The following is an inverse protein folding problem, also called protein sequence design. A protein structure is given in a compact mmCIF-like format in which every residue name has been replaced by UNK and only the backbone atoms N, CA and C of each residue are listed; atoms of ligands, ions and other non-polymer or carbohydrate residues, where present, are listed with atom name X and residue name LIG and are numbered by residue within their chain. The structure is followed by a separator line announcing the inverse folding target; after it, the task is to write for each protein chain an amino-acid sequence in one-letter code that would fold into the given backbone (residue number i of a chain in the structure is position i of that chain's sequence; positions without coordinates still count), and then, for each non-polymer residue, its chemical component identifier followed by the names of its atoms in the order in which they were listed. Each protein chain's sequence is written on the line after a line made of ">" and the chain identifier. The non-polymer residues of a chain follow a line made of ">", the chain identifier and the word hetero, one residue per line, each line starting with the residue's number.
data_IF_987858263268
#
_entry.id   IF_987858263268
#
_cell.length_a   1.000
_cell.length_b   1.000
_cell.length_c   1.000
_cell.angle_alpha   90.00
_cell.angle_beta   90.00
_cell.angle_gamma   90.00
#
_symmetry.space_group_name_H-M   'P 1'
#
loop_
_entity.id
_entity.type
_entity.pdbx_description
1 polymer ?
#
# COMPACT_ATOMS: atom_id res chain seq x y z
N UNK A 1 22.95 57.83 -49.37
CA UNK A 1 22.50 56.28 -49.00
C UNK A 1 22.88 56.02 -47.71
N UNK A 2 22.01 55.07 -47.09
CA UNK A 2 21.54 54.73 -46.08
C UNK A 2 22.29 53.99 -45.00
N UNK A 3 22.70 54.29 -43.78
CA UNK A 3 23.82 53.14 -43.11
C UNK A 3 22.41 53.31 -41.95
N UNK A 4 21.83 51.70 -41.91
CA UNK A 4 21.00 51.40 -41.02
C UNK A 4 21.59 50.74 -39.77
N UNK A 5 22.31 51.12 -38.66
CA UNK A 5 22.98 50.80 -37.50
C UNK A 5 21.83 49.91 -36.70
N UNK A 6 21.38 48.57 -36.82
CA UNK A 6 20.88 47.92 -36.14
C UNK A 6 21.22 47.63 -34.87
N UNK A 7 19.96 47.96 -34.09
CA UNK A 7 20.65 47.91 -32.48
C UNK A 7 20.12 46.75 -32.16
N UNK A 8 21.18 45.63 -31.64
CA UNK A 8 20.81 44.01 -31.59
C UNK A 8 20.04 44.87 -29.94
N UNK A 9 19.09 44.57 -29.70
CA UNK A 9 18.40 44.23 -28.14
C UNK A 9 19.02 42.81 -27.90
N UNK A 10 19.73 42.98 -27.22
CA UNK A 10 20.05 41.57 -26.37
C UNK A 10 18.82 40.74 -25.71
N UNK A 11 18.34 39.43 -26.35
CA UNK A 11 17.70 38.40 -25.81
C UNK A 11 17.88 38.03 -24.38
N UNK A 12 17.41 38.48 -23.32
CA UNK A 12 17.94 38.05 -21.77
C UNK A 12 17.85 36.53 -21.45
N UNK A 13 19.03 36.07 -21.58
CA UNK A 13 19.20 34.78 -21.29
C UNK A 13 18.22 34.12 -20.58
N UNK A 14 17.13 33.42 -20.33
CA UNK A 14 16.12 32.92 -19.13
C UNK A 14 17.53 31.84 -18.29
N UNK A 15 17.86 32.54 -17.00
CA UNK A 15 18.72 32.00 -15.96
C UNK A 15 17.71 30.92 -15.64
N UNK A 16 17.92 29.66 -15.47
CA UNK A 16 17.13 28.74 -15.17
C UNK A 16 17.71 28.51 -13.70
N UNK A 17 16.30 28.75 -13.02
CA UNK A 17 16.27 28.58 -11.30
C UNK A 17 17.28 27.23 -11.22
N UNK A 18 18.18 27.40 -10.09
CA UNK A 18 19.35 26.72 -9.18
C UNK A 18 18.24 25.66 -8.91
N UNK A 19 18.44 24.50 -9.06
CA UNK A 19 18.30 23.05 -8.87
C UNK A 19 18.45 23.48 -7.39
N UNK A 20 17.64 22.87 -6.58
CA UNK A 20 17.49 22.17 -4.94
C UNK A 20 16.53 21.26 -4.94
N UNK A 21 17.45 20.44 -3.82
CA UNK A 21 17.09 18.55 -3.64
C UNK A 21 15.55 19.10 -2.91
N UNK A 22 14.60 18.29 -3.36
CA UNK A 22 13.21 18.48 -2.83
C UNK A 22 13.60 17.79 -1.28
N UNK A 23 13.30 18.81 -0.34
CA UNK A 23 12.63 18.59 1.00
C UNK A 23 11.85 17.66 1.37
N UNK A 24 11.18 16.80 1.39
CA UNK A 24 10.16 16.64 1.40
C UNK A 24 9.70 16.28 2.98
N UNK A 25 9.41 17.30 3.45
CA UNK A 25 8.92 17.60 5.10
C UNK A 25 8.11 16.85 5.01
N UNK A 26 7.08 15.65 4.62
CA UNK A 26 5.90 15.23 4.49
C UNK A 26 6.09 13.73 5.50
N UNK A 27 5.19 13.77 6.40
CA UNK A 27 5.73 12.88 7.53
C UNK A 27 5.34 11.05 6.95
N UNK A 28 6.00 9.98 6.47
CA UNK A 28 5.35 8.82 5.98
C UNK A 28 3.99 8.88 6.67
N UNK A 29 3.38 8.30 5.54
CA UNK A 29 1.79 8.20 5.85
C UNK A 29 1.82 6.82 6.72
N UNK A 30 0.86 7.18 7.40
CA UNK A 30 0.21 6.28 8.57
C UNK A 30 -0.81 5.50 7.84
N UNK A 31 -0.88 4.24 8.57
CA UNK A 31 -1.76 2.88 7.87
C UNK A 31 -2.89 3.47 8.88
N UNK A 32 -3.72 3.36 8.26
CA UNK A 32 -5.36 3.29 8.67
C UNK A 32 -6.39 2.14 8.62
N UNK A 33 -6.44 1.27 9.03
CA UNK A 33 -7.68 0.15 8.64
C UNK A 33 -8.97 0.43 9.18
N UNK A 34 -9.72 0.10 8.25
CA UNK A 34 -11.17 0.00 8.48
C UNK A 34 -11.71 -1.10 9.89
N UNK A 35 -12.27 -1.16 11.04
CA UNK A 35 -11.94 -1.83 12.25
C UNK A 35 -13.78 -2.13 12.27
N UNK A 36 -13.86 -3.35 11.97
CA UNK A 36 -15.11 -3.91 11.78
C UNK A 36 -15.98 -3.88 13.66
N UNK A 37 -15.13 -4.20 14.37
CA UNK A 37 -15.60 -3.60 15.74
C UNK A 37 -16.24 -2.19 16.68
N UNK A 38 -15.58 -1.11 15.49
CA UNK A 38 -15.96 0.04 16.55
C UNK A 38 -16.19 1.15 14.97
N UNK A 39 -16.59 0.19 13.68
CA UNK A 39 -16.71 0.44 12.37
C UNK A 39 -16.73 1.88 12.26
N UNK A 40 -15.04 2.18 12.44
CA UNK A 40 -14.34 3.72 11.42
C UNK A 40 -13.15 2.88 11.14
N UNK A 41 -12.55 3.84 10.59
CA UNK A 41 -10.79 3.93 10.36
C UNK A 41 -10.27 3.97 11.70
N UNK A 42 -9.66 3.08 11.93
CA UNK A 42 -8.47 3.30 13.04
C UNK A 42 -7.54 3.43 12.98
N UNK A 43 -6.33 4.26 13.46
CA UNK A 43 -5.09 4.24 13.28
C UNK A 43 -4.23 3.14 13.49
N UNK A 44 -3.96 2.27 12.64
CA UNK A 44 -3.43 0.87 12.83
C UNK A 44 -2.13 0.79 13.74
N UNK A 45 -1.90 0.57 14.96
CA UNK A 45 -0.63 -0.11 15.75
C UNK A 45 -0.48 -1.41 15.83
N UNK A 46 0.93 -2.31 15.98
CA UNK A 46 1.01 -3.29 16.35
C UNK A 46 1.23 -3.24 17.62
N UNK A 47 0.96 -4.51 18.13
CA UNK A 47 0.36 -4.67 19.68
C UNK A 47 2.13 -5.54 19.86
N UNK A 48 3.22 -5.05 19.59
CA UNK A 48 4.75 -5.39 19.81
C UNK A 48 5.41 -5.22 19.04
N UNK A 49 6.16 -3.50 19.38
CA UNK A 49 6.76 -3.53 18.05
C UNK A 49 6.57 -3.21 16.96
N UNK A 50 7.70 -3.28 15.97
CA UNK A 50 6.89 -3.86 14.41
C UNK A 50 6.24 -4.98 13.93
N UNK A 51 6.09 -5.91 14.71
CA UNK A 51 5.68 -7.52 14.57
C UNK A 51 3.81 -7.33 14.45
N UNK A 52 3.25 -7.67 13.23
CA UNK A 52 1.86 -7.87 12.96
C UNK A 52 1.90 -9.04 13.17
N UNK A 53 0.97 -9.74 13.94
CA UNK A 53 0.56 -11.08 14.53
C UNK A 53 -1.13 -10.67 12.98
N UNK A 54 -1.07 -11.77 12.33
CA UNK A 54 -2.55 -11.84 11.53
C UNK A 54 -2.88 -13.11 10.95
N UNK A 55 -4.20 -13.55 11.41
CA UNK A 55 -4.91 -13.90 11.29
C UNK A 55 -5.87 -13.95 10.36
N UNK A 56 -6.49 -15.03 9.17
CA UNK A 56 -7.51 -15.21 8.76
C UNK A 56 -8.32 -16.70 8.35
N UNK A 57 -9.65 -16.70 8.58
CA UNK A 57 -10.29 -17.85 8.22
C UNK A 57 -9.52 -18.55 6.60
N UNK A 58 -9.34 -19.51 6.48
CA UNK A 58 -9.47 -20.09 5.29
C UNK A 58 -9.94 -21.55 5.01
N UNK A 59 -10.29 -22.10 3.99
CA UNK A 59 -10.99 -22.78 3.50
C UNK A 59 -11.12 -24.34 4.18
N UNK A 60 -12.68 -24.42 4.26
CA UNK A 60 -13.37 -25.87 4.62
C UNK A 60 -13.09 -27.10 2.89
N UNK A 61 -12.58 -27.42 3.40
CA UNK A 61 -12.00 -28.52 1.99
C UNK A 61 -12.74 -29.50 1.72
N UNK A 62 -14.29 -28.98 1.45
CA UNK A 62 -15.41 -30.30 1.18
C UNK A 62 -15.60 -29.83 -0.63
N UNK A 63 -14.75 -28.72 -1.44
CA UNK A 63 -14.64 -29.02 -2.66
C UNK A 63 -14.19 -27.95 -3.32
N UNK A 64 -13.73 -28.03 -4.49
CA UNK A 64 -12.92 -27.19 -5.37
C UNK A 64 -13.08 -25.67 -5.01
N UNK A 65 -11.97 -24.94 -4.97
CA UNK A 65 -12.26 -23.36 -4.92
C UNK A 65 -12.50 -22.61 -6.41
N UNK A 66 -13.58 -21.98 -5.48
CA UNK A 66 -14.04 -21.07 -6.88
C UNK A 66 -13.69 -19.35 -6.45
N UNK A 67 -14.51 -18.77 -7.31
CA UNK A 67 -14.35 -17.52 -7.12
C UNK A 67 -14.00 -16.72 -6.27
N UNK A 68 -14.96 -16.69 -5.29
CA UNK A 68 -15.28 -16.44 -3.76
C UNK A 68 -14.35 -16.70 -3.27
N UNK A 69 -13.44 -17.64 -3.11
CA UNK A 69 -11.90 -18.06 -2.26
C UNK A 69 -10.92 -17.13 -2.93
N UNK A 70 -10.69 -17.10 -4.42
CA UNK A 70 -10.17 -16.61 -4.82
C UNK A 70 -9.88 -14.90 -4.85
N UNK A 71 -10.73 -14.10 -4.47
CA UNK A 71 -11.55 -13.03 -4.29
C UNK A 71 -10.81 -12.63 -3.00
N UNK A 72 -11.17 -13.55 -1.88
CA UNK A 72 -10.52 -12.90 -0.60
C UNK A 72 -8.92 -13.18 -0.54
N UNK A 73 -8.28 -14.37 -0.60
CA UNK A 73 -6.87 -14.48 -0.71
C UNK A 73 -6.13 -13.86 -1.40
N UNK A 74 -6.22 -12.75 -2.58
CA UNK A 74 -6.16 -11.94 -3.28
C UNK A 74 -6.03 -10.41 -2.57
N UNK A 75 -7.28 -10.52 -2.20
CA UNK A 75 -7.37 -9.31 -1.22
C UNK A 75 -6.58 -9.20 -0.29
N UNK A 76 -6.18 -10.32 0.53
CA UNK A 76 -5.34 -9.97 1.70
C UNK A 76 -3.59 -10.32 1.64
N UNK A 77 -3.81 -10.77 0.12
CA UNK A 77 -2.22 -11.35 -0.05
C UNK A 77 -1.79 -10.03 -0.72
N UNK A 78 -2.72 -8.91 -1.07
CA UNK A 78 -2.36 -7.38 -1.31
C UNK A 78 -2.40 -6.40 -0.63
N UNK A 79 -2.73 -7.10 0.84
CA UNK A 79 -2.87 -6.05 1.58
C UNK A 79 -1.34 -6.37 2.88
N UNK A 80 -1.10 -8.30 2.81
CA UNK A 80 -0.21 -8.39 3.14
C UNK A 80 1.34 -7.41 2.60
N UNK A 81 1.70 -7.33 1.36
CA UNK A 81 2.61 -7.11 0.23
C UNK A 81 2.90 -5.55 0.75
N UNK A 82 1.42 -4.73 0.78
CA UNK A 82 1.53 -3.34 1.22
C UNK A 82 1.75 -3.25 1.97
N UNK A 83 1.54 -3.79 3.37
CA UNK A 83 1.88 -3.84 4.87
C UNK A 83 3.49 -3.97 5.20
N UNK A 84 4.00 -4.92 4.42
CA UNK A 84 5.45 -5.98 4.32
C UNK A 84 6.44 -4.52 3.61
N UNK A 85 5.77 -4.07 2.25
CA UNK A 85 6.98 -3.97 1.38
C UNK A 85 6.79 -1.86 1.24
N UNK A 86 5.71 -1.50 1.66
CA UNK A 86 5.01 -0.22 1.44
C UNK A 86 5.38 0.50 2.97
N UNK A 87 4.98 -0.04 4.20
CA UNK A 87 5.21 0.18 5.40
C UNK A 87 6.30 -0.52 6.19
N UNK A 88 6.79 -1.37 5.72
CA UNK A 88 7.77 -2.40 6.28
C UNK A 88 7.59 -3.04 7.73
N UNK A 89 6.24 -3.29 7.54
CA UNK A 89 5.74 -4.51 8.78
C UNK A 89 6.33 -5.55 9.20
N UNK A 90 6.57 -6.00 9.87
CA UNK A 90 7.34 -7.69 10.18
C UNK A 90 5.76 -8.50 10.65
N UNK A 91 5.52 -9.08 9.40
CA UNK A 91 3.92 -9.70 8.96
C UNK A 91 3.82 -11.44 9.06
N UNK A 92 3.72 -11.86 10.29
CA UNK A 92 3.40 -13.07 10.76
C UNK A 92 2.28 -13.54 10.61
N UNK A 93 1.68 -14.16 9.55
CA UNK A 93 0.72 -14.03 8.62
C UNK A 93 0.57 -16.35 8.77
N UNK A 94 -0.75 -16.06 9.48
CA UNK A 94 -1.42 -17.59 9.66
C UNK A 94 -2.41 -17.52 9.38
N UNK A 95 -2.96 -18.74 8.16
CA UNK A 95 -4.65 -19.07 7.95
C UNK A 95 -4.83 -20.95 8.12
N UNK A 96 -5.73 -20.90 9.01
CA UNK A 96 -6.34 -21.97 8.83
C UNK A 96 -7.01 -22.91 7.51
N UNK A 97 -6.58 -24.23 7.74
CA UNK A 97 -7.73 -24.80 7.36
C UNK A 97 -8.32 -25.81 7.84
N UNK A 98 -10.01 -25.80 7.18
CA UNK A 98 -10.67 -26.40 8.03
C UNK A 98 -11.01 -27.84 7.39
N UNK A 99 -10.09 -29.19 7.81
CA UNK A 99 -10.35 -30.32 7.75
C UNK A 99 -11.53 -31.53 7.73
N UNK A 100 -11.96 -30.77 8.94
CA UNK A 100 -12.87 -31.81 9.17
C UNK A 100 -13.87 -30.54 9.68
N UNK A 101 -15.48 -31.00 8.93
CA UNK A 101 -16.49 -30.31 8.81
C UNK A 101 -17.80 -31.04 8.65
N UNK A 102 -18.66 -30.69 8.89
CA UNK A 102 -20.42 -31.64 8.77
C UNK A 102 -20.19 -31.49 6.78
N UNK A 103 -19.89 -30.56 6.37
CA UNK A 103 -19.86 -30.49 4.80
C UNK A 103 -19.05 -31.60 4.07
N UNK A 104 -17.66 -31.79 4.86
CA UNK A 104 -16.50 -32.61 4.39
C UNK A 104 -17.31 -34.19 4.53
N UNK A 105 -18.21 -34.77 5.68
CA UNK A 105 -18.48 -35.83 5.71
C UNK A 105 -19.69 -36.41 5.11
N UNK A 106 -20.62 -36.07 4.59
CA UNK A 106 -21.81 -35.52 3.84
C UNK A 106 -21.52 -35.72 1.69
#
# INVERSE_FOLDING_TARGET
>A
MASNSITSTGLGKRAQKEWSVPTNSQPLPQLYLYNSLTRRKDLFVPNQGNVVKWYICGPTVYDSSHMGHARTYLSVDILRRIMTSYFGYDVQFIMNITDIDDKIIK
#
